data_IF_662239646010
#
_entry.id   IF_662239646010
#
_cell.length_a   1.000
_cell.length_b   1.000
_cell.length_c   1.000
_cell.angle_alpha   90.00
_cell.angle_beta   90.00
_cell.angle_gamma   90.00
#
_symmetry.space_group_name_H-M   'P 1'
#
loop_
_entity.id
_entity.type
_entity.pdbx_description
1 polymer ?
#
# COMPACT_ATOMS: atom_id res chain seq x y z
N UNK A 1 34.43 -24.33 -24.93
CA UNK A 1 33.52 -23.33 -25.64
C UNK A 1 32.47 -22.49 -23.90
N UNK A 2 33.25 -21.54 -23.48
CA UNK A 2 32.17 -20.81 -21.85
C UNK A 2 31.51 -20.42 -22.98
N UNK A 3 29.93 -21.06 -22.98
CA UNK A 3 28.40 -20.30 -22.80
C UNK A 3 28.34 -19.28 -21.94
N UNK A 4 28.58 -17.60 -22.31
CA UNK A 4 28.47 -16.66 -22.01
C UNK A 4 27.43 -16.38 -21.76
N UNK A 5 27.11 -17.09 -20.23
CA UNK A 5 25.90 -16.78 -19.44
C UNK A 5 25.57 -15.58 -18.94
N UNK A 6 24.33 -15.06 -19.40
CA UNK A 6 23.35 -13.53 -18.95
C UNK A 6 23.60 -14.08 -17.87
N UNK A 7 23.48 -12.64 -17.25
CA UNK A 7 23.67 -12.30 -15.17
C UNK A 7 22.48 -12.62 -14.91
N UNK A 8 21.96 -13.15 -14.23
CA UNK A 8 20.72 -13.60 -14.32
C UNK A 8 20.01 -11.91 -13.20
N UNK A 9 18.81 -11.38 -13.73
CA UNK A 9 18.53 -10.32 -12.36
C UNK A 9 17.51 -10.93 -11.73
N UNK A 10 17.90 -10.84 -10.46
CA UNK A 10 17.06 -11.25 -8.91
C UNK A 10 16.07 -10.13 -8.69
N UNK A 11 15.35 -10.50 -8.18
CA UNK A 11 14.15 -9.56 -7.08
C UNK A 11 14.57 -10.58 -5.73
N UNK A 12 14.01 -9.19 -4.56
CA UNK A 12 13.79 -10.51 -3.47
C UNK A 12 12.40 -9.72 -2.86
N UNK A 13 11.13 -10.86 -2.34
CA UNK A 13 10.50 -9.95 -2.04
C UNK A 13 10.18 -10.56 -0.14
N UNK A 14 9.98 -9.49 0.68
CA UNK A 14 9.75 -9.28 2.12
C UNK A 14 11.21 -9.39 3.07
N UNK A 15 12.31 -9.12 2.17
CA UNK A 15 13.33 -9.23 3.36
C UNK A 15 13.49 -7.29 3.90
N UNK A 16 14.13 -7.51 4.93
CA UNK A 16 14.31 -5.96 5.46
C UNK A 16 15.65 -5.44 5.19
N UNK A 17 16.17 -4.32 5.98
CA UNK A 17 17.28 -3.50 5.01
C UNK A 17 18.71 -4.79 6.05
N UNK A 18 18.33 -4.92 6.71
CA UNK A 18 19.39 -5.54 7.40
C UNK A 18 19.95 -7.00 7.01
N UNK A 19 18.53 -7.65 6.34
CA UNK A 19 18.66 -8.91 5.65
C UNK A 19 18.90 -8.83 4.48
N UNK A 20 18.63 -7.69 3.41
CA UNK A 20 18.75 -7.79 2.40
C UNK A 20 20.67 -6.95 2.17
N UNK A 21 21.21 -6.77 2.98
CA UNK A 21 22.64 -6.13 2.73
C UNK A 21 23.27 -7.79 3.56
N UNK A 22 23.03 -8.62 4.22
CA UNK A 22 23.45 -9.94 4.46
C UNK A 22 22.93 -11.00 3.14
N UNK A 23 22.33 -10.75 2.47
CA UNK A 23 21.79 -11.18 1.05
C UNK A 23 22.97 -11.09 -0.07
N UNK A 24 23.05 -9.36 0.02
CA UNK A 24 23.78 -8.95 -0.98
C UNK A 24 25.33 -9.40 -1.00
N UNK A 25 25.97 -9.68 0.38
CA UNK A 25 27.05 -10.33 1.14
C UNK A 25 27.02 -11.24 0.59
N UNK A 26 25.99 -12.66 0.88
CA UNK A 26 25.81 -13.84 0.39
C UNK A 26 26.01 -14.22 -1.22
N UNK A 27 25.44 -13.19 -2.12
CA UNK A 27 25.41 -13.11 -3.42
C UNK A 27 26.36 -12.80 -4.38
N UNK A 28 27.28 -12.09 -3.62
CA UNK A 28 28.57 -11.77 -3.42
C UNK A 28 30.13 -12.82 -3.63
N UNK A 29 29.72 -14.15 -3.17
CA UNK A 29 30.23 -15.17 -2.78
C UNK A 29 29.85 -16.42 -3.67
N UNK A 30 28.46 -16.13 -4.50
CA UNK A 30 27.95 -17.00 -5.27
C UNK A 30 29.11 -16.95 -6.62
N UNK A 31 29.49 -16.16 -7.28
CA UNK A 31 30.40 -15.87 -8.15
C UNK A 31 30.24 -14.64 -9.17
N UNK A 32 31.08 -14.24 -9.56
CA UNK A 32 31.10 -13.07 -10.69
C UNK A 32 29.97 -13.55 -11.83
N UNK A 33 29.44 -12.10 -12.13
CA UNK A 33 28.06 -12.34 -13.00
C UNK A 33 26.88 -13.86 -13.14
N UNK A 34 27.18 -14.64 -11.49
CA UNK A 34 26.23 -15.26 -11.87
C UNK A 34 24.66 -14.71 -11.61
N UNK A 35 24.64 -13.79 -10.73
CA UNK A 35 22.76 -12.95 -10.27
C UNK A 35 23.41 -11.36 -10.00
N UNK A 36 22.71 -10.83 -10.23
CA UNK A 36 22.42 -8.95 -9.57
C UNK A 36 21.13 -8.81 -9.05
N UNK A 37 21.14 -8.21 -8.04
CA UNK A 37 19.74 -7.80 -7.66
C UNK A 37 19.10 -6.54 -8.72
N UNK A 38 17.72 -6.80 -8.92
CA UNK A 38 17.24 -5.78 -9.70
C UNK A 38 15.72 -5.57 -9.21
N UNK A 39 15.24 -4.62 -9.42
CA UNK A 39 13.72 -4.00 -9.27
C UNK A 39 12.88 -4.94 -10.13
N UNK A 40 11.54 -5.49 -9.22
CA UNK A 40 10.76 -6.36 -9.71
C UNK A 40 10.44 -6.46 -10.97
N UNK A 41 9.91 -5.49 -11.68
CA UNK A 41 9.50 -5.62 -12.94
C UNK A 41 10.56 -5.98 -14.07
N UNK A 42 11.63 -5.92 -13.86
CA UNK A 42 13.18 -6.31 -14.98
C UNK A 42 13.75 -7.56 -14.26
N UNK A 43 13.02 -8.21 -13.35
CA UNK A 43 13.23 -9.65 -12.73
C UNK A 43 13.58 -10.68 -13.55
N UNK A 44 14.08 -11.42 -14.03
CA UNK A 44 14.42 -12.47 -14.63
C UNK A 44 13.97 -14.08 -13.19
N UNK A 45 14.28 -13.80 -12.06
CA UNK A 45 14.06 -14.85 -11.18
C UNK A 45 13.69 -13.65 -10.03
N UNK A 46 12.71 -14.15 -8.83
CA UNK A 46 12.49 -14.07 -7.62
C UNK A 46 13.33 -14.78 -6.38
N UNK A 47 14.04 -14.26 -5.76
CA UNK A 47 13.96 -14.74 -4.28
C UNK A 47 13.18 -14.76 -2.83
N UNK A 48 12.42 -15.61 -2.49
CA UNK A 48 11.41 -15.68 -1.35
C UNK A 48 12.00 -16.80 -0.41
N UNK A 49 11.99 -16.25 1.00
CA UNK A 49 11.68 -16.81 2.21
C UNK A 49 10.64 -17.21 2.56
N UNK A 50 10.40 -18.78 2.57
CA UNK A 50 9.19 -19.25 2.76
C UNK A 50 8.10 -19.22 4.44
N UNK A 51 9.63 -19.50 5.20
CA UNK A 51 9.66 -19.69 6.55
C UNK A 51 9.26 -18.53 7.06
N UNK A 52 9.50 -17.25 6.64
CA UNK A 52 9.13 -15.78 7.11
C UNK A 52 7.55 -16.00 6.66
N UNK A 53 7.12 -15.34 8.21
CA UNK A 53 6.01 -15.30 7.91
C UNK A 53 4.92 -14.91 6.71
N UNK A 54 5.64 -13.91 5.84
CA UNK A 54 4.42 -13.44 4.26
C UNK A 54 4.82 -14.73 3.52
N UNK A 55 5.97 -15.59 3.55
CA UNK A 55 6.39 -16.43 2.59
C UNK A 55 5.29 -16.97 1.50
N UNK A 56 4.58 -17.91 2.70
CA UNK A 56 3.61 -18.53 1.33
C UNK A 56 2.72 -17.34 0.50
N UNK A 57 2.32 -16.02 1.09
CA UNK A 57 1.78 -15.11 0.44
C UNK A 57 2.55 -14.55 -0.15
N UNK A 58 3.42 -13.99 -0.66
CA UNK A 58 4.61 -13.86 -1.43
C UNK A 58 4.60 -14.34 -2.60
N UNK A 59 4.97 -15.71 -2.13
CA UNK A 59 5.00 -16.95 -3.43
C UNK A 59 3.73 -16.67 -4.39
N UNK A 60 2.51 -16.69 -3.35
CA UNK A 60 0.99 -16.81 -4.43
C UNK A 60 0.95 -15.84 -5.08
N UNK A 61 1.48 -14.27 -4.20
CA UNK A 61 1.14 -13.27 -4.98
C UNK A 61 2.14 -12.71 -6.18
N UNK A 62 3.55 -13.40 -6.13
CA UNK A 62 4.10 -13.23 -7.18
C UNK A 62 4.47 -14.42 -8.64
N UNK A 63 3.27 -15.61 -8.20
CA UNK A 63 2.52 -16.36 -9.02
C UNK A 63 2.11 -16.25 -9.89
N UNK A 64 1.36 -15.24 -9.17
CA UNK A 64 -0.42 -14.71 -9.41
C UNK A 64 -0.07 -13.32 -10.95
N UNK A 65 0.97 -11.93 -10.37
CA UNK A 65 1.57 -11.58 -10.84
C UNK A 65 2.55 -11.84 -12.30
N UNK A 66 3.45 -13.00 -12.32
CA UNK A 66 4.16 -13.37 -12.78
C UNK A 66 4.33 -15.06 -13.14
N UNK A 67 3.16 -15.35 -14.09
CA UNK A 67 2.67 -17.02 -13.84
C UNK A 67 4.30 -17.46 -14.39
N UNK A 68 4.88 -17.46 -15.05
CA UNK A 68 5.91 -17.53 -16.00
C UNK A 68 7.25 -17.48 -15.28
N UNK A 69 7.39 -16.51 -14.37
CA UNK A 69 8.93 -16.40 -13.39
C UNK A 69 9.37 -17.04 -12.73
N UNK A 70 10.62 -18.13 -12.95
CA UNK A 70 10.96 -19.14 -11.88
C UNK A 70 11.14 -18.41 -10.66
N UNK A 71 10.84 -19.16 -9.74
CA UNK A 71 11.04 -18.62 -8.40
C UNK A 71 12.34 -19.56 -7.38
N UNK A 72 13.04 -18.68 -6.75
CA UNK A 72 13.66 -19.70 -6.20
C UNK A 72 13.13 -18.93 -4.62
N UNK A 73 13.00 -20.40 -3.93
CA UNK A 73 12.40 -20.66 -2.55
C UNK A 73 13.27 -20.82 -1.92
N UNK A 74 12.97 -20.43 -0.46
CA UNK A 74 14.64 -21.09 0.91
C UNK A 74 13.20 -21.20 2.24
N UNK A 75 13.23 -22.71 2.22
CA UNK A 75 12.24 -23.30 3.59
C UNK A 75 13.42 -24.66 4.35
N UNK A 76 12.39 -24.33 5.65
CA UNK A 76 13.09 -25.61 6.35
C UNK A 76 12.77 -26.67 6.14
N UNK A 77 11.50 -26.49 5.13
CA UNK A 77 10.79 -28.36 5.31
C UNK A 77 10.94 -29.14 4.12
N UNK A 78 11.13 -30.20 3.64
CA UNK A 78 11.26 -30.81 2.58
C UNK A 78 10.71 -30.80 1.35
N UNK A 79 11.09 -30.67 0.09
CA UNK A 79 11.16 -29.95 -0.94
C UNK A 79 9.62 -30.33 -1.28
N UNK A 80 8.74 -29.99 -2.15
CA UNK A 80 7.74 -30.61 -2.03
C UNK A 80 7.41 -30.83 -3.60
N UNK A 81 8.51 -30.19 -4.61
CA UNK A 81 8.38 -30.04 -5.62
C UNK A 81 6.95 -30.34 -6.91
N UNK A 82 5.84 -29.16 -5.91
CA UNK A 82 4.57 -29.55 -6.97
C UNK A 82 4.45 -28.34 -7.95
N UNK A 83 5.36 -27.34 -7.99
CA UNK A 83 5.58 -26.55 -9.00
C UNK A 83 6.70 -26.26 -10.01
N UNK A 84 7.23 -26.51 -11.02
CA UNK A 84 8.40 -26.78 -12.03
C UNK A 84 8.88 -25.44 -11.99
N UNK A 85 7.92 -24.51 -11.97
CA UNK A 85 8.84 -23.39 -11.78
C UNK A 85 9.10 -22.70 -10.42
N UNK A 86 9.27 -23.45 -9.35
CA UNK A 86 9.38 -23.42 -7.95
C UNK A 86 10.42 -24.44 -7.21
N UNK A 87 11.95 -23.32 -7.56
CA UNK A 87 12.91 -24.32 -7.03
C UNK A 87 13.12 -23.92 -5.52
N UNK A 88 12.56 -25.45 -4.69
CA UNK A 88 12.59 -25.21 -3.13
C UNK A 88 14.39 -25.43 -2.71
N UNK A 89 14.93 -24.34 -1.60
CA UNK A 89 16.35 -24.50 -1.20
C UNK A 89 16.25 -24.54 0.32
N UNK A 90 16.73 -25.67 0.39
CA UNK A 90 16.49 -25.81 2.31
C UNK A 90 17.76 -24.99 2.87
N UNK A 91 17.09 -24.89 4.09
CA UNK A 91 17.65 -23.74 5.03
C UNK A 91 18.89 -24.47 6.07
N UNK A 92 19.77 -23.76 6.52
CA UNK A 92 20.26 -22.88 5.67
C UNK A 92 20.71 -22.82 4.39
N UNK A 93 20.45 -21.57 3.43
CA UNK A 93 21.17 -21.24 2.43
C UNK A 93 22.65 -21.92 1.74
N UNK A 94 22.86 -22.73 1.91
CA UNK A 94 24.01 -22.81 1.13
C UNK A 94 24.83 -22.49 -0.29
N UNK A 95 26.05 -21.94 -0.28
CA UNK A 95 26.23 -21.20 -1.66
C UNK A 95 25.97 -22.43 -2.96
N UNK A 96 26.30 -23.58 -2.59
CA UNK A 96 26.36 -24.91 -3.68
C UNK A 96 24.97 -24.76 -4.04
N UNK A 97 24.21 -24.72 -3.03
CA UNK A 97 22.56 -25.15 -2.92
C UNK A 97 21.89 -23.49 -4.15
N UNK A 98 22.46 -22.97 -3.57
CA UNK A 98 21.91 -21.44 -4.57
C UNK A 98 22.33 -21.20 -5.71
N UNK A 99 23.55 -21.73 -5.92
CA UNK A 99 24.14 -22.13 -7.20
C UNK A 99 23.51 -22.72 -8.47
N UNK A 100 23.38 -24.07 -7.83
CA UNK A 100 22.69 -24.99 -8.27
C UNK A 100 21.23 -24.21 -8.90
N UNK A 101 20.40 -24.13 -7.92
CA UNK A 101 18.51 -23.11 -7.83
C UNK A 101 19.08 -22.32 -9.47
N UNK A 102 20.17 -21.24 -9.23
CA UNK A 102 20.79 -20.41 -10.53
C UNK A 102 20.82 -21.09 -11.88
N UNK A 103 21.03 -22.05 -11.54
CA UNK A 103 21.38 -22.85 -12.75
C UNK A 103 20.34 -23.46 -13.49
N UNK A 104 19.53 -24.09 -12.64
CA UNK A 104 18.19 -24.20 -13.17
C UNK A 104 17.36 -23.41 -13.71
N UNK A 105 16.85 -21.61 -13.01
CA UNK A 105 16.60 -21.14 -13.54
C UNK A 105 16.80 -20.65 -14.87
N UNK A 106 18.16 -20.47 -15.55
CA UNK A 106 19.00 -20.40 -16.81
C UNK A 106 18.27 -21.73 -17.25
N UNK A 107 18.47 -22.93 -17.23
CA UNK A 107 17.39 -23.58 -18.12
C UNK A 107 16.05 -23.54 -18.29
N UNK A 108 15.36 -23.07 -17.96
CA UNK A 108 13.71 -22.74 -17.24
C UNK A 108 13.42 -21.51 -18.29
N UNK A 109 14.43 -20.49 -17.68
CA UNK A 109 14.30 -19.19 -19.05
C UNK A 109 14.55 -19.46 -20.45
N UNK A 110 13.25 -19.00 -21.45
CA UNK A 110 13.29 -19.22 -22.88
C UNK A 110 14.39 -18.98 -23.49
N UNK A 111 15.44 -19.78 -23.93
CA UNK A 111 16.86 -19.11 -24.91
C UNK A 111 16.40 -17.85 -25.83
N UNK A 112 16.97 -17.12 -25.39
CA UNK A 112 16.38 -15.48 -26.34
C UNK A 112 15.97 -15.52 -27.09
N UNK A 113 14.71 -15.21 -27.64
CA UNK A 113 14.40 -14.85 -29.00
C UNK A 113 15.73 -13.50 -29.32
N UNK A 114 16.10 -14.06 -30.63
CA UNK A 114 17.18 -13.43 -31.56
C UNK A 114 16.61 -12.16 -31.84
N UNK A 115 17.51 -10.77 -31.80
CA UNK A 115 17.21 -9.65 -32.07
C UNK A 115 16.85 -9.45 -33.46
N UNK A 116 15.52 -9.11 -34.06
CA UNK A 116 15.19 -8.75 -34.94
C UNK A 116 16.01 -7.45 -35.58
N UNK A 117 15.61 -7.40 -37.00
CA UNK A 117 16.83 -6.79 -37.76
C UNK A 117 16.77 -5.01 -37.82
N UNK A 118 17.73 -4.10 -37.64
CA UNK A 118 18.57 -3.09 -37.97
C UNK A 118 18.75 -3.35 -39.24
N UNK A 119 18.54 -1.93 -40.09
CA UNK A 119 18.52 -2.17 -42.01
C UNK A 119 20.22 -1.42 -41.81
N UNK A 120 20.63 -2.22 -43.07
CA UNK A 120 22.24 -1.95 -43.19
C UNK A 120 22.86 -0.82 -43.40
N UNK A 121 23.76 -0.94 -42.86
CA UNK A 121 25.32 0.12 -43.68
C UNK A 121 26.58 -0.36 -43.46
N UNK A 122 26.81 0.19 -45.30
CA UNK A 122 28.21 -0.95 -45.79
C UNK A 122 29.26 -0.33 -45.58
N UNK A 123 30.38 -0.62 -46.06
CA UNK A 123 30.90 -1.90 -45.50
C UNK A 123 32.66 -1.07 -44.98
N UNK A 124 33.23 -2.08 -44.28
CA UNK A 124 34.72 -2.17 -43.66
C UNK A 124 35.90 -1.93 -44.69
N UNK A 125 36.97 -1.28 -43.71
CA UNK A 125 38.06 -1.42 -44.08
C UNK A 125 39.26 -1.33 -43.07
N UNK A 126 40.52 -1.98 -43.12
CA UNK A 126 41.10 -3.21 -41.99
C UNK A 126 42.33 -2.76 -41.59
N UNK A 127 42.74 -2.94 -40.15
CA UNK A 127 44.26 -3.14 -40.27
C UNK A 127 44.41 -3.84 -38.48
N UNK A 128 45.22 -4.62 -38.32
CA UNK A 128 45.57 -5.78 -37.30
C UNK A 128 46.37 -4.94 -36.40
N UNK A 129 46.67 -5.80 -35.61
CA UNK A 129 46.66 -6.02 -34.00
C UNK A 129 47.71 -5.66 -32.80
N UNK A 130 47.25 -5.88 -31.75
CA UNK A 130 48.14 -6.25 -30.37
C UNK A 130 47.55 -5.47 -29.48
N UNK A 131 47.91 -6.77 -28.29
CA UNK A 131 47.93 -6.15 -26.76
C UNK A 131 46.63 -6.30 -25.68
N UNK A 132 46.47 -7.54 -24.79
CA UNK A 132 45.55 -7.87 -24.02
C UNK A 132 45.12 -6.40 -23.29
N UNK A 133 43.96 -5.89 -23.01
CA UNK A 133 43.38 -5.02 -22.00
C UNK A 133 44.17 -5.10 -20.99
N UNK A 134 44.04 -3.91 -20.50
CA UNK A 134 44.56 -3.65 -18.56
C UNK A 134 43.30 -3.52 -18.10
N UNK A 135 43.00 -4.05 -17.02
CA UNK A 135 41.79 -4.10 -16.27
C UNK A 135 41.47 -2.16 -15.91
N UNK A 136 40.84 -2.04 -16.47
CA UNK A 136 39.45 -0.84 -16.20
C UNK A 136 38.45 -1.16 -16.23
N UNK A 137 37.85 -2.18 -14.98
CA UNK A 137 36.44 -2.14 -14.59
C UNK A 137 36.20 -0.70 -13.74
N UNK A 138 36.07 0.02 -14.89
CA UNK A 138 35.28 1.32 -14.33
C UNK A 138 33.56 0.76 -14.68
N UNK A 139 33.15 -0.40 -13.52
CA UNK A 139 31.76 -0.18 -13.20
C UNK A 139 31.09 1.28 -13.45
N UNK A 140 29.90 1.68 -14.26
CA UNK A 140 29.24 2.90 -13.76
C UNK A 140 29.02 3.25 -12.59
N UNK A 141 29.40 3.49 -11.23
CA UNK A 141 28.76 4.34 -10.44
C UNK A 141 27.21 4.36 -10.55
N UNK A 142 26.29 3.65 -9.88
CA UNK A 142 24.82 4.16 -10.15
C UNK A 142 25.03 6.03 -9.28
N UNK A 143 24.27 6.52 -9.83
CA UNK A 143 24.63 8.27 -9.92
C UNK A 143 23.88 8.16 -8.51
N UNK A 144 24.53 8.77 -7.51
CA UNK A 144 23.79 9.17 -6.03
C UNK A 144 22.18 9.44 -5.89
N UNK A 145 22.12 10.23 -6.87
CA UNK A 145 20.96 11.25 -6.86
C UNK A 145 19.41 10.39 -7.50
N UNK A 146 20.39 9.27 -8.44
CA UNK A 146 19.28 7.97 -8.81
C UNK A 146 19.16 7.37 -8.18
N UNK A 147 19.80 7.05 -7.34
CA UNK A 147 19.87 5.91 -6.09
C UNK A 147 18.78 6.89 -4.78
N UNK A 148 18.92 7.81 -4.76
CA UNK A 148 18.05 8.85 -3.77
C UNK A 148 17.06 8.65 -4.21
N UNK A 149 16.45 8.82 -5.62
CA UNK A 149 15.28 8.70 -6.45
C UNK A 149 14.46 7.52 -6.44
N UNK A 150 15.29 6.53 -6.27
CA UNK A 150 14.64 5.21 -5.80
C UNK A 150 14.73 4.88 -4.80
N UNK A 151 14.95 5.39 -3.77
CA UNK A 151 14.53 5.27 -2.46
C UNK A 151 13.25 5.87 -2.10
N UNK A 152 13.19 6.94 -2.16
CA UNK A 152 12.18 7.81 -2.41
C UNK A 152 10.70 7.13 -3.11
N UNK A 153 11.17 6.51 -4.51
CA UNK A 153 9.81 5.88 -4.95
C UNK A 153 9.40 4.75 -4.24
N UNK A 154 10.28 4.02 -4.03
CA UNK A 154 10.20 3.03 -2.77
C UNK A 154 9.10 3.07 -1.59
N UNK A 155 9.77 4.36 -0.93
CA UNK A 155 9.19 5.16 -0.22
C UNK A 155 7.81 5.65 0.26
N UNK A 156 7.60 5.92 -1.10
CA UNK A 156 6.24 6.88 -1.67
C UNK A 156 5.04 5.71 -1.70
N UNK A 157 5.70 4.43 -2.52
CA UNK A 157 4.77 2.92 -2.29
C UNK A 157 4.28 2.48 -1.59
N UNK A 158 5.22 2.72 -0.68
CA UNK A 158 4.63 2.10 0.41
C UNK A 158 3.39 2.82 1.69
N UNK A 159 3.20 4.14 1.13
CA UNK A 159 2.22 5.18 1.50
C UNK A 159 1.04 5.22 0.59
N UNK A 160 1.62 4.93 -0.61
CA UNK A 160 0.04 5.53 -1.85
C UNK A 160 0.08 4.94 -2.63
N UNK A 161 0.66 4.02 -2.53
CA UNK A 161 0.81 2.55 -3.83
C UNK A 161 1.56 3.05 -5.04
N UNK A 162 1.66 1.82 -6.01
CA UNK A 162 2.38 2.31 -7.39
C UNK A 162 1.13 2.11 -8.79
N UNK A 163 0.20 2.99 -8.27
CA UNK A 163 -1.02 2.69 -9.27
C UNK A 163 -0.89 4.50 -10.10
N UNK A 164 -1.21 4.31 -11.48
CA UNK A 164 -0.35 5.27 -12.24
C UNK A 164 -1.67 6.48 -12.49
N UNK A 165 -1.02 7.53 -12.71
CA UNK A 165 -2.59 8.58 -12.44
C UNK A 165 -2.94 8.49 -13.74
N UNK A 166 -4.48 9.00 -13.56
CA UNK A 166 -5.72 8.48 -14.65
C UNK A 166 -5.84 10.04 -15.31
N UNK A 167 -6.18 10.31 -16.66
CA UNK A 167 -7.29 11.24 -17.17
C UNK A 167 -7.97 11.66 -16.30
N UNK A 168 -7.68 12.80 -15.45
CA UNK A 168 -9.38 13.15 -14.45
C UNK A 168 -10.17 14.01 -14.93
N UNK A 169 -9.66 14.01 -16.66
CA UNK A 169 -11.10 14.92 -17.89
C UNK A 169 -11.81 13.32 -18.09
N UNK A 170 -11.43 11.99 -18.34
CA UNK A 170 -11.76 10.73 -18.63
C UNK A 170 -12.59 10.06 -17.23
N UNK A 171 -14.15 10.04 -17.88
CA UNK A 171 -14.93 9.36 -16.65
C UNK A 171 -14.99 8.15 -16.27
N UNK A 172 -14.55 7.49 -17.30
CA UNK A 172 -14.52 6.22 -17.36
C UNK A 172 -13.21 5.73 -16.77
N UNK A 173 -11.92 6.70 -16.54
CA UNK A 173 -10.89 6.14 -16.36
C UNK A 173 -10.99 6.83 -14.71
N UNK A 174 -12.07 7.63 -14.18
CA UNK A 174 -12.22 7.92 -13.30
C UNK A 174 -12.41 7.60 -11.97
N UNK A 175 -12.74 5.67 -12.67
CA UNK A 175 -13.46 4.84 -11.54
C UNK A 175 -12.68 4.15 -10.36
N UNK A 176 -11.21 4.22 -11.29
CA UNK A 176 -10.27 4.03 -10.27
C UNK A 176 -10.04 4.65 -9.39
N UNK A 177 -9.79 5.80 -9.23
CA UNK A 177 -9.49 6.43 -8.05
C UNK A 177 -10.38 6.77 -7.01
N UNK A 178 -11.57 6.02 -6.90
CA UNK A 178 -12.17 6.14 -5.79
C UNK A 178 -12.27 4.63 -4.69
N UNK A 179 -12.45 5.06 -3.86
CA UNK A 179 -12.69 3.39 -2.98
C UNK A 179 -13.60 4.11 -1.76
N UNK A 180 -13.96 2.73 -1.45
CA UNK A 180 -14.99 2.76 -0.39
C UNK A 180 -14.82 2.69 0.85
N UNK A 181 -14.17 3.33 1.95
CA UNK A 181 -13.30 3.17 3.40
C UNK A 181 -14.00 2.22 4.37
N UNK A 182 -15.32 2.01 4.25
CA UNK A 182 -16.43 1.67 5.09
C UNK A 182 -15.99 0.26 4.68
N UNK A 183 -15.42 -0.46 3.56
CA UNK A 183 -15.00 -1.67 2.94
C UNK A 183 -14.18 -2.18 3.26
N UNK A 184 -13.18 -1.14 3.98
CA UNK A 184 -11.46 -1.47 3.97
C UNK A 184 -11.88 -1.70 6.14
N UNK A 185 -10.15 -2.09 6.35
CA UNK A 185 -9.81 -1.83 7.23
C UNK A 185 -10.14 -0.35 8.76
N UNK A 186 -9.94 0.24 7.74
CA UNK A 186 -10.22 2.02 8.12
C UNK A 186 -11.64 2.06 8.46
N UNK A 187 -12.29 1.69 7.49
CA UNK A 187 -13.80 1.59 7.92
C UNK A 187 -13.95 0.77 9.30
N UNK A 188 -13.97 -0.38 9.24
CA UNK A 188 -14.31 -1.31 10.76
C UNK A 188 -13.30 -0.62 11.98
N UNK A 189 -12.18 0.21 11.90
CA UNK A 189 -11.22 0.81 12.80
C UNK A 189 -12.27 1.82 13.10
N UNK A 190 -13.01 2.50 12.43
CA UNK A 190 -13.61 4.03 12.67
C UNK A 190 -14.89 3.99 13.45
N UNK A 191 -15.39 2.37 13.16
CA UNK A 191 -16.86 1.89 13.67
C UNK A 191 -16.43 1.19 15.25
N UNK A 192 -15.20 0.46 15.62
CA UNK A 192 -15.12 0.25 16.78
C UNK A 192 -14.46 1.02 17.44
N UNK A 193 -13.56 2.01 17.06
CA UNK A 193 -13.66 3.19 18.14
C UNK A 193 -14.57 4.64 18.31
N UNK A 194 -15.58 4.62 17.42
CA UNK A 194 -16.64 5.33 17.73
C UNK A 194 -17.43 4.35 18.73
N UNK A 195 -17.89 2.93 18.32
CA UNK A 195 -18.40 2.05 19.20
C UNK A 195 -17.95 2.27 20.85
N UNK A 196 -16.29 1.85 21.46
CA UNK A 196 -15.41 1.99 22.12
C UNK A 196 -15.78 3.03 22.58
N UNK A 197 -15.43 4.23 22.41
CA UNK A 197 -16.16 5.36 23.05
C UNK A 197 -17.41 5.35 23.46
N UNK A 198 -18.82 4.88 22.89
CA UNK A 198 -19.67 5.37 23.30
C UNK A 198 -20.06 4.01 24.62
N UNK A 199 -19.08 2.92 24.47
CA UNK A 199 -19.50 1.95 25.88
C UNK A 199 -18.61 2.13 26.98
N UNK A 200 -17.59 3.04 26.64
CA UNK A 200 -16.41 3.42 27.83
C UNK A 200 -15.38 2.00 28.18
N UNK A 201 -15.66 1.04 27.07
CA UNK A 201 -15.34 -0.31 27.42
C UNK A 201 -13.95 -0.76 25.92
N UNK A 202 -12.41 -1.36 26.18
CA UNK A 202 -12.01 -1.84 25.34
C UNK A 202 -12.33 -2.50 24.69
N UNK A 203 -12.48 -2.50 23.31
CA UNK A 203 -12.33 -3.38 22.07
C UNK A 203 -11.40 -3.79 21.30
N UNK A 204 -11.60 -5.19 20.71
CA UNK A 204 -10.99 -6.15 20.06
C UNK A 204 -11.26 -6.33 18.80
N UNK A 205 -10.70 -5.94 17.41
CA UNK A 205 -10.64 -6.22 16.06
C UNK A 205 -9.98 -7.40 15.86
N UNK A 206 -10.79 -8.51 15.22
CA UNK A 206 -10.32 -9.92 14.89
C UNK A 206 -10.56 -10.38 13.53
N UNK A 207 -9.07 -10.73 13.00
CA UNK A 207 -8.96 -10.97 11.68
C UNK A 207 -9.04 -12.80 11.38
N UNK A 208 -9.20 -13.52 10.57
CA UNK A 208 -9.28 -15.17 10.60
C UNK A 208 -8.30 -15.83 11.45
N UNK A 209 -6.70 -15.17 11.84
CA UNK A 209 -5.68 -15.75 11.94
C UNK A 209 -5.96 -15.21 13.57
N UNK A 210 -7.20 -14.90 14.09
CA UNK A 210 -7.28 -14.28 15.62
C UNK A 210 -7.12 -12.70 15.96
N UNK A 211 -6.65 -12.47 16.85
CA UNK A 211 -6.93 -10.89 17.60
C UNK A 211 -5.85 -10.09 16.73
N UNK A 212 -5.80 -8.93 15.88
CA UNK A 212 -5.19 -7.97 14.75
C UNK A 212 -4.90 -6.73 15.57
N UNK A 213 -6.21 -5.97 16.80
CA UNK A 213 -6.01 -4.61 17.54
C UNK A 213 -6.87 -5.11 18.69
N UNK A 214 -5.93 -4.49 19.56
CA UNK A 214 -6.83 -4.09 20.62
C UNK A 214 -7.01 -2.59 20.68
N UNK A 215 -8.23 -2.11 21.33
CA UNK A 215 -8.71 -0.66 21.13
C UNK A 215 -9.09 -0.21 22.38
N UNK A 216 -8.21 0.50 22.72
CA UNK A 216 -8.91 1.39 24.63
C UNK A 216 -9.22 2.61 24.44
N UNK A 217 -10.59 3.43 24.49
CA UNK A 217 -10.69 4.39 24.29
C UNK A 217 -10.91 5.20 25.37
N UNK A 218 -9.94 4.81 26.45
CA UNK A 218 -10.19 5.79 28.25
C UNK A 218 -8.49 6.17 27.76
N UNK A 219 -7.96 5.37 27.57
CA UNK A 219 -6.29 5.50 27.38
C UNK A 219 -6.09 6.33 26.09
N UNK A 220 -6.84 6.42 24.71
CA UNK A 220 -6.85 6.59 23.14
C UNK A 220 -6.10 5.94 22.97
N UNK A 221 -5.39 4.59 23.22
CA UNK A 221 -4.28 3.68 22.85
C UNK A 221 -5.28 2.52 21.74
N UNK A 222 -4.22 2.25 21.08
CA UNK A 222 -4.10 1.08 20.27
C UNK A 222 -3.15 0.03 19.92
N UNK A 223 -3.57 -0.83 20.42
CA UNK A 223 -2.26 -1.95 21.09
C UNK A 223 -2.50 -2.94 19.77
N UNK A 224 -1.57 -3.22 18.76
CA UNK A 224 -1.31 -4.01 17.63
C UNK A 224 -1.09 -5.66 17.81
N UNK A 225 -1.61 -6.48 17.58
CA UNK A 225 -0.96 -7.70 18.08
C UNK A 225 -0.31 -8.57 16.54
N UNK A 226 -0.56 -7.78 16.03
CA UNK A 226 -0.31 -8.18 14.27
C UNK A 226 1.55 -7.62 14.43
N UNK A 227 1.70 -8.11 13.38
CA UNK A 227 3.63 -7.01 12.84
C UNK A 227 2.86 -5.97 11.66
N UNK A 228 3.40 -5.00 11.77
CA UNK A 228 3.17 -3.31 10.94
C UNK A 228 2.73 -3.56 9.66
N UNK A 229 3.62 -4.97 9.12
CA UNK A 229 3.33 -5.48 7.60
C UNK A 229 1.99 -6.09 7.61
N UNK A 230 1.93 -7.22 8.88
CA UNK A 230 0.74 -7.57 8.56
C UNK A 230 -0.53 -6.82 8.48
N UNK A 231 -0.45 -6.10 9.52
CA UNK A 231 -1.83 -4.49 9.86
C UNK A 231 -2.07 -4.07 8.23
N UNK A 232 -1.09 -4.01 7.79
CA UNK A 232 -0.90 -2.81 6.18
C UNK A 232 -1.20 -4.16 5.64
N UNK A 233 -1.33 -5.39 5.23
CA UNK A 233 -1.54 -6.11 4.20
C UNK A 233 -3.07 -6.10 4.74
N UNK A 234 -3.76 -5.93 5.39
CA UNK A 234 -5.14 -6.19 6.04
C UNK A 234 -5.70 -5.20 5.86
N UNK A 235 -5.18 -3.89 5.67
CA UNK A 235 -5.46 -2.66 5.54
C UNK A 235 -6.01 -2.42 4.14
N UNK A 236 -5.04 -2.74 2.98
CA UNK A 236 -5.12 -2.57 1.60
C UNK A 236 -6.06 -3.42 1.17
N UNK A 237 -6.42 -4.23 1.69
CA UNK A 237 -7.31 -5.40 1.29
C UNK A 237 -9.20 -5.10 1.48
N UNK A 238 -9.94 -4.92 0.79
CA UNK A 238 -11.57 -4.87 1.19
C UNK A 238 -11.34 -5.73 1.98
N UNK A 239 -12.11 -6.02 3.45
CA UNK A 239 -12.67 -7.14 4.14
C UNK A 239 -13.41 -7.70 3.96
N UNK A 240 -14.55 -7.95 3.39
CA UNK A 240 -15.58 -8.77 3.24
C UNK A 240 -16.13 -9.69 4.17
N UNK A 241 -15.90 -8.33 5.38
CA UNK A 241 -16.70 -9.44 6.66
C UNK A 241 -15.89 -10.04 7.33
N UNK A 242 -14.31 -10.50 6.57
CA UNK A 242 -13.57 -11.35 7.25
C UNK A 242 -13.19 -11.17 8.84
N UNK A 243 -13.10 -9.92 9.17
CA UNK A 243 -12.96 -8.83 10.17
C UNK A 243 -13.97 -9.02 11.20
N UNK A 244 -13.83 -8.83 12.55
CA UNK A 244 -15.34 -8.91 13.32
C UNK A 244 -14.55 -8.11 14.58
N UNK A 245 -15.67 -7.81 15.10
CA UNK A 245 -15.40 -6.91 16.57
C UNK A 245 -15.66 -7.77 17.81
N UNK A 246 -14.99 -7.47 18.92
CA UNK A 246 -15.46 -8.26 20.20
C UNK A 246 -15.11 -7.10 21.21
N UNK A 247 -16.07 -7.73 22.58
CA UNK A 247 -15.09 -7.20 23.57
C UNK A 247 -13.80 -7.51 24.44
N UNK A 248 -12.71 -6.61 24.90
CA UNK A 248 -11.73 -6.99 25.66
C UNK A 248 -12.08 -7.61 26.45
N UNK A 249 -11.76 -9.12 26.84
CA UNK A 249 -12.07 -10.10 27.78
C UNK A 249 -11.09 -10.47 29.14
N UNK A 250 -11.00 -10.73 30.62
CA UNK A 250 -9.92 -10.76 31.24
C UNK A 250 -8.79 -11.73 30.43
N UNK A 251 -9.20 -12.86 29.42
CA UNK A 251 -8.14 -13.64 29.42
C UNK A 251 -7.11 -12.73 28.09
N UNK A 252 -7.70 -11.87 27.94
CA UNK A 252 -6.90 -10.93 26.74
C UNK A 252 -6.01 -10.00 27.69
N UNK A 253 -6.11 -9.85 28.68
CA UNK A 253 -4.52 -9.50 29.61
C UNK A 253 -3.25 -9.73 29.48
N UNK A 254 -2.99 -10.74 29.84
CA UNK A 254 -1.82 -11.22 29.21
C UNK A 254 -1.12 -10.69 27.79
N UNK A 255 -2.07 -11.17 26.80
CA UNK A 255 -1.44 -10.05 25.30
C UNK A 255 -1.07 -8.69 25.47
N UNK A 256 -2.26 -8.09 26.37
CA UNK A 256 -2.36 -6.55 26.28
C UNK A 256 -0.81 -6.05 26.89
N UNK A 257 -0.45 -6.81 28.06
CA UNK A 257 0.87 -6.55 28.89
C UNK A 257 1.98 -6.09 28.21
N UNK A 258 2.01 -7.28 27.02
CA UNK A 258 3.33 -7.13 26.28
C UNK A 258 3.10 -6.15 24.91
N UNK A 259 2.18 -5.82 24.65
CA UNK A 259 2.19 -4.87 23.46
C UNK A 259 1.97 -3.34 23.80
N UNK A 260 3.16 -2.57 22.86
CA UNK A 260 3.30 -0.95 22.80
C UNK A 260 1.97 -0.53 22.37
N UNK A 261 1.57 0.18 22.86
CA UNK A 261 0.49 1.12 22.99
C UNK A 261 0.75 2.16 21.86
N UNK A 262 -0.44 2.79 20.74
CA UNK A 262 -0.13 3.73 19.99
C UNK A 262 -1.02 4.64 20.23
N UNK A 263 -1.28 6.15 19.85
CA UNK A 263 -2.56 6.48 19.76
C UNK A 263 -3.43 6.29 18.71
N UNK A 264 -4.57 6.69 18.55
CA UNK A 264 -5.50 6.61 17.69
C UNK A 264 -5.45 7.13 16.34
N UNK A 265 -5.29 8.37 16.64
CA UNK A 265 -4.77 9.40 15.69
C UNK A 265 -3.92 8.92 15.11
N UNK A 266 -2.80 8.08 15.32
CA UNK A 266 -1.38 7.82 14.19
C UNK A 266 -1.72 6.26 13.66
N UNK A 267 -3.25 5.49 13.93
CA UNK A 267 -3.40 4.54 13.86
C UNK A 267 -4.24 4.52 12.40
N UNK A 268 -5.16 5.46 12.82
CA UNK A 268 -6.07 6.23 11.68
C UNK A 268 -5.62 6.49 10.65
N UNK A 269 -4.51 7.72 11.05
CA UNK A 269 -3.59 7.89 10.07
C UNK A 269 -2.72 7.09 8.71
N UNK A 270 -2.24 6.12 9.28
CA UNK A 270 -1.63 4.72 8.98
C UNK A 270 -2.68 4.05 8.11
N UNK A 271 -3.62 3.76 8.77
CA UNK A 271 -4.69 2.49 8.21
C UNK A 271 -5.34 3.79 6.76
N UNK A 272 -5.22 5.05 6.68
CA UNK A 272 -6.09 5.24 6.02
C UNK A 272 -5.16 5.77 4.88
N UNK A 273 -3.80 6.11 4.95
CA UNK A 273 -3.00 5.91 4.13
C UNK A 273 -2.73 4.53 3.00
N UNK A 274 -2.54 3.20 3.73
CA UNK A 274 -2.82 2.50 3.27
C UNK A 274 -4.07 1.82 2.67
N UNK A 275 -5.08 1.64 3.13
CA UNK A 275 -6.47 1.75 2.53
C UNK A 275 -6.77 2.31 0.91
N UNK A 276 -6.43 4.11 1.31
CA UNK A 276 -6.55 4.85 0.08
C UNK A 276 -5.61 4.28 -0.87
N UNK A 277 -4.34 3.69 -0.73
CA UNK A 277 -3.41 3.57 -2.22
C UNK A 277 -3.57 4.34 -2.86
N UNK A 278 -3.71 6.02 -2.37
CA UNK A 278 -3.60 7.10 -3.33
C UNK A 278 -4.95 7.36 -4.56
N UNK A 279 -6.04 6.90 -3.73
CA UNK A 279 -7.20 7.22 -4.11
C UNK A 279 -7.89 7.65 -3.25
N UNK A 280 -9.07 8.65 -3.75
CA UNK A 280 -10.01 9.10 -2.79
C UNK A 280 -11.38 8.58 -2.33
N UNK A 281 -12.12 8.94 -1.26
CA UNK A 281 -13.04 8.06 -0.84
C UNK A 281 -14.28 8.46 -1.87
N UNK A 282 -15.67 7.94 -2.24
CA UNK A 282 -16.52 7.76 -2.65
C UNK A 282 -17.41 9.03 -2.69
N UNK A 283 -18.03 10.09 -3.18
CA UNK A 283 -18.38 11.06 -2.76
C UNK A 283 -17.96 12.35 -2.54
N UNK A 284 -16.32 11.95 -2.84
CA UNK A 284 -15.46 13.19 -2.98
C UNK A 284 -15.34 14.24 -4.22
N UNK A 285 -15.44 15.15 -4.49
CA UNK A 285 -15.59 16.43 -5.90
C UNK A 285 -14.15 16.99 -5.97
N UNK A 286 -13.60 16.45 -7.10
CA UNK A 286 -12.23 16.81 -7.37
C UNK A 286 -11.79 18.27 -7.61
N UNK A 287 -13.36 18.98 -7.96
CA UNK A 287 -13.46 20.21 -8.46
C UNK A 287 -13.52 21.18 -6.71
N UNK A 288 -14.46 20.68 -6.30
CA UNK A 288 -14.43 21.30 -4.66
C UNK A 288 -13.12 22.14 -4.48
N UNK A 289 -13.13 22.87 -3.63
CA UNK A 289 -12.05 23.79 -3.00
C UNK A 289 -12.31 22.83 -1.83
N UNK A 290 -10.96 22.86 -0.97
CA UNK A 290 -10.59 22.17 -0.06
C UNK A 290 -9.83 22.82 1.38
N UNK A 291 -10.44 23.16 2.27
CA UNK A 291 -9.57 23.37 3.42
C UNK A 291 -9.14 22.21 4.67
N UNK A 292 -7.56 22.67 4.96
CA UNK A 292 -7.65 22.30 6.41
C UNK A 292 -7.87 23.22 7.46
N UNK A 293 -8.50 21.88 8.23
CA UNK A 293 -9.29 22.51 9.80
C UNK A 293 -8.08 22.41 10.32
N UNK A 294 -6.76 21.50 10.34
CA UNK A 294 -5.94 21.48 11.18
C UNK A 294 -5.07 20.78 10.33
N UNK A 295 -3.74 21.44 10.59
CA UNK A 295 -2.24 20.67 10.23
C UNK A 295 -2.38 19.28 11.14
N UNK A 296 -1.82 17.94 10.25
CA UNK A 296 -1.85 16.70 10.64
C UNK A 296 -0.30 16.77 11.66
N UNK A 297 -0.35 16.52 12.39
CA UNK A 297 0.87 16.54 13.12
C UNK A 297 2.26 15.59 12.62
N UNK A 298 2.27 16.02 11.49
CA UNK A 298 3.51 15.06 10.72
C UNK A 298 5.30 15.21 11.37
N UNK A 299 5.26 15.62 12.82
CA UNK A 299 6.44 15.04 13.39
C UNK A 299 6.14 13.77 14.01
N UNK A 300 4.98 13.36 14.36
CA UNK A 300 4.73 12.13 15.18
C UNK A 300 4.08 10.97 14.29
N UNK A 301 3.76 11.56 12.93
CA UNK A 301 2.83 10.67 12.00
C UNK A 301 3.39 10.39 10.89
N UNK A 302 3.34 9.10 10.04
CA UNK A 302 4.20 9.53 8.77
C UNK A 302 3.66 10.27 8.06
N UNK A 303 4.80 10.51 6.93
CA UNK A 303 4.77 11.47 6.44
C UNK A 303 5.38 11.41 4.91
N UNK A 304 3.93 11.32 3.86
CA UNK A 304 3.63 10.76 2.84
C UNK A 304 4.31 11.87 1.98
N UNK A 305 4.88 11.15 0.99
CA UNK A 305 5.45 12.47 -0.47
C UNK A 305 4.56 13.54 -0.58
N UNK A 306 5.43 14.57 -0.92
CA UNK A 306 4.42 15.83 -0.89
C UNK A 306 3.83 16.38 0.34
N UNK A 307 3.51 15.63 1.33
CA UNK A 307 2.52 16.35 2.68
C UNK A 307 2.98 17.58 3.09
N UNK A 308 4.12 17.92 3.14
CA UNK A 308 4.32 19.54 3.52
C UNK A 308 3.67 20.58 3.03
N UNK A 309 4.10 20.29 1.31
CA UNK A 309 3.71 20.98 0.25
C UNK A 309 2.57 21.55 -0.13
N UNK A 310 1.47 20.03 -0.30
CA UNK A 310 0.15 19.91 -0.03
C UNK A 310 -0.35 20.60 1.03
N UNK A 311 -0.14 20.58 2.33
CA UNK A 311 -0.48 20.81 3.63
C UNK A 311 -0.16 22.51 3.74
N UNK A 312 1.29 23.26 3.15
CA UNK A 312 1.16 24.62 3.10
C UNK A 312 0.02 24.86 1.79
N UNK A 313 0.00 24.37 0.62
CA UNK A 313 -0.92 24.91 0.07
C UNK A 313 -2.32 25.26 0.75
N UNK A 314 -2.91 24.01 0.79
CA UNK A 314 -4.18 23.78 1.67
C UNK A 314 -4.44 24.96 2.83
N UNK A 315 -3.36 25.19 3.62
CA UNK A 315 -3.53 26.03 4.78
C UNK A 315 -4.28 27.20 4.47
N UNK A 316 -4.20 27.96 2.85
CA UNK A 316 -4.87 28.87 2.79
C UNK A 316 -6.10 29.31 1.97
N UNK A 317 -6.76 27.56 1.82
CA UNK A 317 -7.76 27.46 1.68
C UNK A 317 -8.03 27.22 -0.11
N UNK A 318 -9.12 26.99 -0.58
CA UNK A 318 -9.61 27.78 -2.13
C UNK A 318 -9.09 27.28 -2.89
N UNK A 319 -8.42 25.66 -3.26
CA UNK A 319 -8.08 24.81 -3.91
C UNK A 319 -8.51 23.58 -4.25
N UNK A 320 -8.85 23.04 -4.98
CA UNK A 320 -9.52 21.79 -5.31
C UNK A 320 -8.27 20.41 -5.37
N UNK A 321 -8.84 19.56 -5.39
CA UNK A 321 -7.72 18.20 -5.68
C UNK A 321 -7.12 18.39 -6.95
N UNK A 322 -8.21 18.18 -7.99
CA UNK A 322 -7.31 18.38 -9.44
C UNK A 322 -6.38 19.77 -9.57
N UNK A 323 -6.91 20.84 -9.23
CA UNK A 323 -5.63 21.49 -9.07
C UNK A 323 -5.06 22.03 -8.53
N UNK A 324 -4.45 21.04 -7.45
CA UNK A 324 -3.68 21.23 -6.62
C UNK A 324 -2.63 19.68 -7.28
N UNK A 325 -2.56 18.89 -7.95
CA UNK A 325 -2.12 17.88 -8.95
C UNK A 325 -1.53 18.96 -9.87
N UNK A 326 -2.50 19.83 -10.79
CA UNK A 326 -1.82 20.59 -11.93
C UNK A 326 -0.95 21.72 -11.27
N UNK A 327 -0.98 22.31 -9.99
CA UNK A 327 -0.23 23.44 -9.49
C UNK A 327 0.77 22.46 -8.76
N UNK A 328 1.28 22.14 -8.40
CA UNK A 328 1.92 21.18 -7.28
C UNK A 328 2.91 20.60 -8.47
N UNK A 329 2.57 20.27 -9.60
CA UNK A 329 3.20 19.08 -10.89
C UNK A 329 3.93 17.86 -9.79
N UNK A 330 2.89 17.10 -9.02
CA UNK A 330 3.18 16.10 -8.19
C UNK A 330 1.82 14.93 -8.95
N UNK A 331 2.44 13.52 -8.46
CA UNK A 331 1.37 12.34 -9.13
C UNK A 331 -0.24 12.47 -8.13
N UNK A 332 -0.83 12.49 -8.74
CA UNK A 332 -2.34 12.57 -8.06
C UNK A 332 -2.14 11.79 -6.96
N UNK A 333 -2.02 9.91 -6.75
CA UNK A 333 -2.15 9.27 -5.50
C UNK A 333 -1.58 10.70 -4.31
N UNK A 334 -0.38 11.20 -4.59
CA UNK A 334 0.07 11.49 -3.07
C UNK A 334 -0.77 12.39 -2.38
N UNK A 335 -1.40 13.63 -3.35
CA UNK A 335 -2.45 14.59 -2.86
C UNK A 335 -4.09 13.57 -2.88
N UNK A 336 -3.86 12.63 -3.45
CA UNK A 336 -5.29 11.77 -3.12
C UNK A 336 -5.38 11.13 -1.64
N UNK A 337 -4.12 10.71 -1.36
CA UNK A 337 -3.87 9.75 -0.66
C UNK A 337 -3.94 10.79 1.18
N UNK A 338 -3.38 12.00 0.46
CA UNK A 338 -3.14 12.71 1.87
C UNK A 338 -4.43 13.61 1.95
N UNK A 339 -5.38 13.79 1.27
CA UNK A 339 -6.78 14.22 1.35
C UNK A 339 -7.10 13.00 2.07
N UNK A 340 -7.41 11.71 1.72
CA UNK A 340 -7.87 10.49 2.14
C UNK A 340 -7.28 10.38 3.87
N UNK A 341 -6.17 10.38 4.44
CA UNK A 341 -5.31 10.70 5.75
C UNK A 341 -6.26 11.64 6.40
N UNK A 342 -5.97 13.18 6.03
CA UNK A 342 -6.38 13.85 6.60
C UNK A 342 -8.18 14.18 6.68
N UNK A 343 -8.72 13.60 5.86
CA UNK A 343 -10.27 13.66 5.94
C UNK A 343 -10.81 12.39 7.07
N UNK A 344 -9.88 11.03 7.00
CA UNK A 344 -9.99 9.87 7.92
C UNK A 344 -9.80 11.01 9.26
N UNK A 345 -8.75 11.99 9.87
CA UNK A 345 -8.56 12.42 11.11
C UNK A 345 -9.73 13.38 11.31
N UNK A 346 -10.45 14.33 10.12
CA UNK A 346 -11.48 15.14 9.83
C UNK A 346 -10.49 16.48 10.11
N UNK A 347 -9.43 16.33 9.71
CA UNK A 347 -8.72 17.65 9.47
C UNK A 347 -8.72 18.59 7.73
N UNK A 348 -9.80 17.90 7.20
CA UNK A 348 -9.93 18.47 5.85
C UNK A 348 -11.20 18.66 5.66
N UNK A 349 -12.06 19.20 4.96
CA UNK A 349 -13.25 19.82 4.83
C UNK A 349 -13.41 20.00 2.90
N UNK A 350 -14.66 19.55 2.18
CA UNK A 350 -14.85 20.08 0.55
C UNK A 350 -15.71 22.20 1.42
N UNK A 351 -14.82 22.64 0.58
CA UNK A 351 -16.41 23.89 0.73
C UNK A 351 -17.29 23.46 -0.76
N UNK A 352 -18.43 23.96 -0.25
CA UNK A 352 -19.38 24.04 -1.43
C UNK A 352 -19.46 25.50 -2.08
N UNK A 353 -18.73 25.06 -3.21
CA UNK A 353 -19.30 26.26 -4.43
C UNK A 353 -20.49 26.89 -4.51
N UNK A 354 -20.58 28.37 -4.10
CA UNK A 354 -22.06 28.79 -4.40
C UNK A 354 -22.77 28.99 -5.73
N UNK A 355 -21.86 28.29 -6.76
CA UNK A 355 -22.40 28.03 -7.97
C UNK A 355 -22.98 26.25 -8.10
N UNK A 356 -22.74 25.68 -7.13
CA UNK A 356 -23.30 24.27 -7.26
C UNK A 356 -24.29 24.07 -6.58
N UNK A 357 -25.09 25.35 -5.41
CA UNK A 357 -26.06 25.65 -4.81
C UNK A 357 -27.00 26.10 -5.96
N UNK A 358 -26.70 26.92 -6.74
CA UNK A 358 -27.41 27.63 -7.89
C UNK A 358 -28.03 26.39 -9.14
N UNK A 359 -26.69 25.79 -9.43
CA UNK A 359 -26.91 24.54 -10.75
C UNK A 359 -28.19 23.66 -9.57
N UNK A 360 -28.05 23.14 -8.64
CA UNK A 360 -28.78 22.16 -7.80
C UNK A 360 -30.17 22.93 -7.80
N UNK A 361 -30.49 24.09 -7.37
CA UNK A 361 -31.64 24.74 -7.28
C UNK A 361 -32.24 25.18 -8.33
N UNK A 362 -31.40 25.23 -9.82
CA UNK A 362 -32.16 25.38 -11.21
C UNK A 362 -32.60 24.09 -11.86
N UNK A 363 -31.76 22.70 -11.53
CA UNK A 363 -32.42 21.80 -11.75
C UNK A 363 -33.65 21.11 -11.04
N UNK A 364 -33.73 21.55 -9.86
CA UNK A 364 -34.70 21.04 -8.87
C UNK A 364 -36.14 21.53 -9.36
N UNK A 365 -35.72 23.13 -10.14
CA UNK A 365 -36.92 24.06 -10.56
C UNK A 365 -37.56 23.74 -12.25
N UNK A 366 -36.71 22.83 -12.86
CA UNK A 366 -36.60 22.51 -14.31
C UNK A 366 -37.44 20.83 -14.11
N UNK A 367 -37.66 20.43 -12.75
CA UNK A 367 -38.52 19.08 -12.86
C UNK A 367 -39.37 19.61 -12.29
N UNK A 368 -40.93 19.88 -12.84
CA UNK A 368 -42.29 20.20 -11.98
C UNK A 368 -42.52 18.81 -11.26
N UNK A 369 -43.09 19.62 -10.20
CA UNK A 369 -44.12 18.83 -9.24
C UNK A 369 -43.97 17.49 -8.95
N UNK A 370 -43.20 16.95 -8.04
CA UNK A 370 -43.43 15.93 -6.97
C UNK A 370 -42.79 16.58 -5.51
N UNK A 371 -43.63 17.04 -4.51
CA UNK A 371 -42.98 17.58 -3.33
C UNK A 371 -42.51 16.43 -2.36
N UNK A 372 -40.99 16.64 -2.83
CA UNK A 372 -40.14 16.10 -2.06
C UNK A 372 -39.00 17.52 -1.27
N UNK A 373 -39.02 17.25 0.22
CA UNK A 373 -38.37 17.82 1.23
C UNK A 373 -36.80 17.75 0.72
N UNK A 374 -36.24 18.84 0.86
CA UNK A 374 -34.87 19.19 0.53
C UNK A 374 -34.01 18.45 1.79
N UNK A 375 -32.72 17.38 1.32
CA UNK A 375 -32.21 16.85 2.73
C UNK A 375 -31.71 18.12 3.37
N UNK A 376 -31.23 17.86 5.05
CA UNK A 376 -30.98 18.53 6.16
C UNK A 376 -29.16 17.95 5.59
N UNK A 377 -28.12 18.88 5.09
CA UNK A 377 -27.08 18.63 5.22
C UNK A 377 -26.28 18.93 6.64
N UNK A 378 -26.99 17.84 7.57
CA UNK A 378 -25.81 17.72 8.76
C UNK A 378 -26.69 16.83 9.90
N UNK A 379 -25.76 15.83 10.38
CA UNK A 379 -26.27 14.96 11.57
C UNK A 379 -26.73 13.75 11.10
N UNK A 380 -26.17 12.89 10.40
CA UNK A 380 -27.28 11.11 10.26
C UNK A 380 -26.59 10.78 11.59
N UNK A 381 -25.36 10.97 12.06
CA UNK A 381 -25.17 10.58 13.87
C UNK A 381 -26.16 10.78 15.06
N UNK A 382 -26.70 11.62 14.59
CA UNK A 382 -27.58 12.36 16.40
C UNK A 382 -29.11 11.51 16.31
N UNK A 383 -29.56 11.55 15.15
CA UNK A 383 -31.10 10.91 14.66
C UNK A 383 -31.08 9.13 15.10
N UNK A 384 -30.17 8.72 15.05
CA UNK A 384 -30.10 7.11 15.33
C UNK A 384 -29.81 7.01 17.17
N UNK A 385 -29.42 8.11 17.95
CA UNK A 385 -29.85 8.09 19.13
C UNK A 385 -31.01 8.35 19.63
N UNK A 386 -31.76 9.53 19.02
CA UNK A 386 -32.76 9.67 19.09
C UNK A 386 -34.22 8.89 19.01
N UNK A 387 -33.98 8.02 18.51
CA UNK A 387 -34.81 7.23 18.20
C UNK A 387 -35.15 5.87 18.84
N UNK A 388 -33.58 5.79 19.32
CA UNK A 388 -33.52 4.46 20.72
C UNK A 388 -33.87 4.97 22.02
N UNK A 389 -34.05 6.11 22.68
CA UNK A 389 -34.02 6.92 23.96
C UNK A 389 -35.50 7.12 23.90
N UNK A 390 -36.88 7.08 22.84
CA UNK A 390 -38.05 7.67 22.96
C UNK A 390 -39.10 6.85 22.64
N UNK A 391 -39.36 5.95 23.51
CA UNK A 391 -40.67 5.52 24.05
C UNK A 391 -40.70 5.14 25.66
N UNK A 392 -40.80 6.04 26.33
CA UNK A 392 -41.65 5.62 27.66
C UNK A 392 -43.01 6.46 27.71
N UNK A 393 -43.64 5.40 27.11
CA UNK A 393 -44.89 5.62 27.70
C UNK A 393 -45.54 4.61 28.32
N UNK A 394 -45.65 4.62 29.79
CA UNK A 394 -46.32 5.98 30.84
C UNK A 394 -47.30 4.28 31.49
N UNK A 395 -47.60 4.02 32.42
CA UNK A 395 -48.12 3.80 33.57
C UNK A 395 -49.06 2.43 32.73
N UNK A 396 -49.48 1.11 34.10
CA UNK A 396 -50.32 0.51 34.29
C UNK A 396 -50.24 0.13 35.60
N UNK A 397 -50.92 0.54 36.45
CA UNK A 397 -51.36 -0.35 38.18
C UNK A 397 -51.90 -1.65 38.24
N UNK A 398 -52.49 -2.46 39.24
CA UNK A 398 -52.95 -3.36 39.90
C UNK A 398 -52.55 -4.88 39.44
N UNK A 399 -52.29 -5.31 40.31
CA UNK A 399 -52.34 -6.53 40.23
C UNK A 399 -51.32 -7.29 41.90
#
# INVERSE_FOLDING_TARGET
MMTAHNTLRLCHSGMDKRSLYAFELFLSRVGPNACQISDEESADVAFIDLDNELGPYLLEGHRLLYPARPLIVSTRRPPTGADPLTLEVAKPVGLSAFSAALEQVRQLLPAGEAAAPAEPSLPAEPALPAAPPALDSRQPSADPISLLRQIEERLSTFYVGSMPDVDLDDLAARGAIYYTPEHFLQGVIARAIAHAREIQRPVRIDDPNGAALYLDPRSGLAYQARSANALRALAQLPTRGTVSLHRVETHDAPALENLAGRPFEALEWDIALWASRGRVPVGTHLDHPVRLLAWPNLTRLAVPPEAMRIAGLWSKGGISLRDTVRLLGVPQRYVFAFYSACLALGHVEQLSTPGAVAVARHNALAVGTAEAAAPPTRGLFKRLLGKLLGARVGEAAAG
#
